data_IF_890825053918
#
_entry.id   IF_890825053918
#
_cell.length_a   1.000
_cell.length_b   1.000
_cell.length_c   1.000
_cell.angle_alpha   90.00
_cell.angle_beta   90.00
_cell.angle_gamma   90.00
#
_symmetry.space_group_name_H-M   'P 1'
#
loop_
_entity.id
_entity.type
_entity.pdbx_description
1 polymer ?
#
# COMPACT_ATOMS: atom_id res chain seq x y z
N UNK A 1 13.41 -37.51 -3.10
CA UNK A 1 12.43 -37.11 -3.51
C UNK A 1 12.80 -35.92 -2.36
N UNK A 2 12.72 -34.51 -3.43
CA UNK A 2 12.88 -33.18 -2.44
C UNK A 2 11.43 -32.93 -2.10
N UNK A 3 11.18 -33.01 -0.71
CA UNK A 3 9.95 -32.10 -0.08
C UNK A 3 9.82 -30.99 -1.28
N UNK A 4 8.77 -31.31 -2.23
CA UNK A 4 8.19 -30.05 -2.50
C UNK A 4 7.34 -28.72 -1.70
N UNK A 5 8.87 -27.52 -2.05
CA UNK A 5 8.47 -26.58 -1.38
C UNK A 5 7.37 -26.24 -1.79
N UNK A 6 6.50 -25.49 -0.65
CA UNK A 6 5.27 -24.71 -0.78
C UNK A 6 5.69 -23.63 -1.37
N UNK A 7 5.06 -22.79 -2.14
CA UNK A 7 5.71 -21.13 -2.94
C UNK A 7 4.61 -20.55 -2.54
N UNK A 8 3.08 -20.42 -2.44
CA UNK A 8 2.35 -20.21 -2.23
C UNK A 8 1.12 -20.55 -1.45
N UNK A 9 0.08 -19.42 -0.82
CA UNK A 9 -0.64 -19.53 0.67
C UNK A 9 -1.09 -18.85 0.47
N UNK A 10 -2.75 -19.52 0.59
CA UNK A 10 -3.59 -18.51 0.46
C UNK A 10 -4.50 -18.03 1.70
N UNK A 11 -5.06 -16.94 1.70
CA UNK A 11 -5.93 -16.53 2.83
C UNK A 11 -6.72 -15.55 2.57
N UNK A 12 -7.91 -15.86 3.70
CA UNK A 12 -9.22 -15.38 3.61
C UNK A 12 -10.23 -16.31 3.90
N UNK A 13 -11.77 -15.92 3.14
CA UNK A 13 -12.59 -16.96 4.11
C UNK A 13 -12.18 -17.78 2.44
N UNK A 14 -13.68 -19.07 1.99
CA UNK A 14 -14.43 -19.19 0.81
C UNK A 14 -15.37 -18.79 0.53
N UNK A 15 -16.12 -19.37 -0.97
CA UNK A 15 -17.18 -18.95 -0.99
C UNK A 15 -18.87 -19.52 -0.24
N UNK A 16 -18.52 -20.43 1.04
CA UNK A 16 -19.39 -21.00 1.99
C UNK A 16 -18.66 -19.84 3.54
N UNK A 17 -18.08 -19.21 3.73
CA UNK A 17 -17.50 -18.63 4.56
C UNK A 17 -16.99 -18.87 5.82
N UNK A 18 -16.20 -20.36 5.55
CA UNK A 18 -14.92 -21.01 5.93
C UNK A 18 -13.62 -20.08 6.10
N UNK A 19 -13.11 -20.95 7.16
CA UNK A 19 -11.51 -19.69 7.25
C UNK A 19 -10.11 -20.75 6.18
N UNK A 20 -10.08 -20.41 5.06
CA UNK A 20 -8.73 -21.68 4.19
C UNK A 20 -7.66 -20.98 4.14
N UNK A 21 -7.10 -19.94 5.18
CA UNK A 21 -5.39 -19.50 5.34
C UNK A 21 -4.52 -20.30 5.50
N UNK A 22 -4.09 -20.41 5.10
CA UNK A 22 -2.56 -20.98 4.94
C UNK A 22 -1.63 -20.90 5.67
N UNK A 23 -1.42 -19.60 6.29
CA UNK A 23 -0.26 -19.20 6.46
C UNK A 23 -0.74 -18.56 8.71
N UNK A 24 0.19 -17.59 9.28
CA UNK A 24 0.19 -17.11 10.38
C UNK A 24 1.32 -15.92 10.42
N UNK A 25 1.22 -15.47 11.36
CA UNK A 25 1.99 -14.67 11.98
C UNK A 25 3.41 -14.84 12.28
N UNK A 26 3.61 -16.43 12.60
CA UNK A 26 4.80 -17.22 12.95
C UNK A 26 5.62 -17.05 11.41
N UNK A 27 4.93 -16.91 10.15
CA UNK A 27 5.57 -17.55 9.13
C UNK A 27 6.25 -15.55 8.64
N UNK A 28 6.78 -14.97 8.60
CA UNK A 28 7.33 -13.69 8.35
C UNK A 28 8.40 -14.01 7.61
N UNK A 29 8.85 -15.02 7.71
CA UNK A 29 10.46 -14.62 6.92
C UNK A 29 10.15 -15.84 6.10
N UNK A 30 8.92 -16.43 5.87
CA UNK A 30 8.60 -16.91 4.40
C UNK A 30 7.35 -16.05 3.50
N UNK A 31 6.13 -15.50 4.15
CA UNK A 31 5.31 -14.61 3.82
C UNK A 31 5.23 -12.89 3.82
N UNK A 32 6.46 -12.61 4.06
CA UNK A 32 6.81 -11.16 4.78
C UNK A 32 6.01 -11.01 5.94
N UNK A 33 6.29 -9.65 6.25
CA UNK A 33 5.42 -9.32 7.69
C UNK A 33 4.10 -8.98 7.03
N UNK A 34 3.70 -8.70 5.73
CA UNK A 34 2.48 -8.15 5.37
C UNK A 34 1.40 -9.28 5.34
N UNK A 35 2.09 -10.38 4.42
CA UNK A 35 1.14 -12.07 4.11
C UNK A 35 1.16 -12.28 5.45
N UNK A 36 2.20 -12.15 6.43
CA UNK A 36 1.66 -12.99 7.55
C UNK A 36 0.54 -12.73 8.90
N UNK A 37 0.59 -11.11 8.54
CA UNK A 37 -0.37 -10.05 9.63
C UNK A 37 -1.58 -10.67 8.35
N UNK A 38 -1.68 -10.39 7.15
CA UNK A 38 -2.88 -10.82 6.43
C UNK A 38 -3.29 -11.98 6.69
N UNK A 39 -2.75 -13.39 6.62
CA UNK A 39 -3.18 -14.50 7.58
C UNK A 39 -3.55 -14.47 8.47
N UNK A 40 -2.94 -13.71 9.69
CA UNK A 40 -3.16 -14.03 10.89
C UNK A 40 -4.66 -13.01 11.36
N UNK A 41 -4.71 -11.86 10.65
CA UNK A 41 -5.74 -11.40 10.62
C UNK A 41 -7.11 -11.88 10.29
N UNK A 42 -6.93 -13.22 9.31
CA UNK A 42 -8.19 -13.52 8.42
C UNK A 42 -8.18 -14.98 9.82
N UNK A 43 -6.77 -15.42 10.31
CA UNK A 43 -7.71 -16.55 11.54
C UNK A 43 -7.62 -16.01 12.66
N UNK A 44 -7.47 -15.23 13.23
CA UNK A 44 -8.52 -14.57 14.22
C UNK A 44 -9.85 -13.33 13.84
N UNK A 45 -10.76 -14.07 12.69
CA UNK A 45 -12.00 -13.65 12.48
C UNK A 45 -12.39 -12.66 11.92
N UNK A 46 -11.16 -11.70 11.31
CA UNK A 46 -11.53 -10.44 10.95
C UNK A 46 -11.61 -10.35 9.74
N UNK A 47 -12.67 -9.31 8.58
CA UNK A 47 -13.04 -9.26 7.25
C UNK A 47 -11.77 -8.77 6.28
N UNK A 48 -10.95 -9.53 6.30
CA UNK A 48 -10.17 -9.64 5.02
C UNK A 48 -10.63 -10.34 3.69
N UNK A 49 -9.81 -9.01 2.54
CA UNK A 49 -10.41 -9.36 1.28
C UNK A 49 -9.51 -10.86 1.37
N UNK A 50 -10.34 -11.98 0.66
CA UNK A 50 -9.42 -13.01 0.01
C UNK A 50 -8.03 -12.72 -0.65
N UNK A 51 -6.91 -13.48 -0.93
CA UNK A 51 -6.20 -13.47 -1.61
C UNK A 51 -5.09 -14.53 -1.28
N UNK A 52 -4.19 -14.32 -2.12
CA UNK A 52 -2.69 -15.47 -1.79
C UNK A 52 -1.17 -14.81 -1.58
N UNK A 53 -0.62 -14.77 -1.06
CA UNK A 53 0.92 -14.59 -0.94
C UNK A 53 1.61 -15.57 -1.54
N UNK A 54 2.85 -15.21 -2.42
CA UNK A 54 4.06 -15.90 -3.09
C UNK A 54 5.13 -15.80 -2.23
N UNK A 55 5.98 -16.56 -1.92
CA UNK A 55 6.78 -16.82 -0.91
C UNK A 55 8.32 -15.86 -1.09
N UNK A 56 8.90 -15.39 0.05
CA UNK A 56 9.74 -14.41 -0.50
C UNK A 56 10.86 -15.27 -0.74
N UNK A 57 11.09 -16.70 -0.20
CA UNK A 57 11.73 -17.95 -1.09
C UNK A 57 11.73 -18.16 -2.67
N UNK A 58 10.44 -17.73 -3.29
CA UNK A 58 10.25 -18.05 -4.51
C UNK A 58 10.75 -16.82 -5.20
N UNK A 59 10.80 -15.41 -4.50
CA UNK A 59 11.65 -14.29 -4.92
C UNK A 59 12.83 -14.89 -4.89
N UNK A 60 13.63 -15.27 -4.18
CA UNK A 60 15.27 -15.76 -4.34
C UNK A 60 15.50 -16.70 -5.24
N UNK A 61 14.16 -17.88 -5.29
CA UNK A 61 14.58 -18.99 -6.58
C UNK A 61 14.22 -18.18 -8.13
N UNK A 62 13.97 -17.47 -7.76
CA UNK A 62 13.57 -16.30 -9.17
C UNK A 62 14.67 -15.71 -9.62
N UNK A 63 15.30 -14.84 -8.29
CA UNK A 63 16.31 -14.06 -8.86
C UNK A 63 17.78 -14.97 -9.08
N UNK A 64 18.10 -16.05 -7.91
CA UNK A 64 18.98 -17.06 -8.60
C UNK A 64 19.14 -17.44 -9.51
N UNK A 65 17.96 -17.95 -10.20
CA UNK A 65 17.75 -18.40 -11.70
C UNK A 65 17.95 -17.17 -12.97
N UNK A 66 18.36 -16.03 -12.78
CA UNK A 66 18.52 -15.21 -13.69
C UNK A 66 17.08 -14.73 -13.88
N UNK A 67 16.40 -14.16 -13.14
CA UNK A 67 15.42 -13.41 -13.44
C UNK A 67 14.39 -14.78 -14.17
N UNK A 68 14.55 -16.10 -14.16
CA UNK A 68 13.95 -17.24 -14.97
C UNK A 68 12.67 -17.91 -14.26
N UNK A 69 12.13 -18.39 -14.53
CA UNK A 69 11.07 -18.37 -13.77
C UNK A 69 11.25 -19.88 -13.16
N UNK A 70 11.44 -20.86 -12.09
CA UNK A 70 11.18 -21.82 -11.81
C UNK A 70 10.37 -23.03 -12.14
N UNK A 71 10.63 -24.34 -12.51
CA UNK A 71 10.07 -25.50 -13.05
C UNK A 71 8.25 -25.57 -12.26
N UNK A 72 6.86 -25.33 -12.61
CA UNK A 72 5.89 -25.53 -12.04
C UNK A 72 5.35 -24.19 -11.15
N UNK A 73 6.58 -23.07 -11.12
CA UNK A 73 5.89 -22.10 -9.70
C UNK A 73 4.74 -21.16 -10.61
N UNK A 74 4.78 -20.91 -12.07
CA UNK A 74 3.77 -20.35 -13.20
C UNK A 74 2.34 -21.37 -12.71
N UNK A 75 2.69 -22.58 -13.02
CA UNK A 75 1.55 -23.37 -12.75
C UNK A 75 0.61 -22.92 -10.83
N UNK A 76 1.40 -22.91 -10.68
CA UNK A 76 1.00 -23.18 -9.03
C UNK A 76 0.05 -21.57 -8.95
N UNK A 77 0.83 -20.80 -9.39
CA UNK A 77 0.37 -19.35 -9.49
C UNK A 77 -1.16 -19.08 -9.92
N UNK A 78 -1.02 -20.01 -11.35
CA UNK A 78 -2.30 -20.05 -11.48
C UNK A 78 -3.38 -20.49 -11.20
N UNK A 79 -3.10 -21.96 -10.16
CA UNK A 79 -3.98 -22.60 -9.19
C UNK A 79 -4.70 -21.93 -8.14
N UNK A 80 -4.01 -21.20 -7.83
CA UNK A 80 -4.06 -19.77 -6.80
C UNK A 80 -4.93 -18.80 -7.00
N UNK A 81 -4.87 -18.49 -8.55
CA UNK A 81 -5.38 -17.48 -9.03
C UNK A 81 -6.88 -17.87 -9.55
N UNK A 82 -7.18 -19.41 -9.67
CA UNK A 82 -8.30 -19.57 -10.14
C UNK A 82 -9.42 -20.39 -8.76
N UNK A 83 -8.43 -20.47 -8.10
CA UNK A 83 -9.00 -20.52 -6.34
C UNK A 83 -9.76 -19.49 -6.02
N UNK A 84 -8.74 -18.30 -6.48
CA UNK A 84 -9.60 -17.06 -6.11
C UNK A 84 -10.83 -16.54 -6.61
N UNK A 85 -10.84 -16.26 -7.71
CA UNK A 85 -11.68 -16.76 -8.08
C UNK A 85 -12.73 -17.36 -7.87
N UNK A 86 -12.61 -18.86 -7.54
CA UNK A 86 -13.68 -19.61 -7.22
C UNK A 86 -14.21 -19.10 -5.66
N UNK A 87 -13.29 -18.87 -5.00
CA UNK A 87 -14.14 -18.69 -3.67
C UNK A 87 -14.64 -16.64 -4.10
N UNK A 88 -14.46 -16.39 -4.44
CA UNK A 88 -15.47 -14.46 -5.04
C UNK A 88 -16.39 -15.02 -5.86
N UNK A 89 -16.21 -15.93 -6.51
CA UNK A 89 -17.18 -16.30 -7.72
C UNK A 89 -17.33 -14.83 -9.28
N UNK A 90 -16.24 -14.82 -9.12
CA UNK A 90 -15.84 -13.75 -10.29
C UNK A 90 -14.35 -14.41 -10.83
N UNK A 91 -14.50 -13.83 -12.17
CA UNK A 91 -12.91 -13.72 -12.93
C UNK A 91 -12.30 -12.21 -12.89
N UNK A 92 -10.98 -12.61 -13.34
CA UNK A 92 -9.80 -11.41 -13.48
C UNK A 92 -10.31 -11.08 -14.59
N UNK A 93 -10.76 -9.74 -14.66
CA UNK A 93 -10.86 -9.17 -16.58
C UNK A 93 -12.10 -9.34 -17.04
N UNK A 94 -13.11 -10.18 -16.17
CA UNK A 94 -14.20 -10.46 -16.88
C UNK A 94 -14.98 -9.49 -17.45
N UNK A 95 -15.70 -8.95 -18.63
CA UNK A 95 -16.23 -8.46 -18.93
C UNK A 95 -17.58 -7.85 -18.51
N UNK A 96 -18.10 -8.50 -17.61
CA UNK A 96 -19.73 -8.24 -17.39
C UNK A 96 -19.31 -8.25 -15.52
N UNK A 97 -18.92 -8.89 -15.04
CA UNK A 97 -18.48 -8.51 -13.37
C UNK A 97 -16.98 -8.76 -12.84
N UNK A 98 -16.12 -7.82 -13.15
CA UNK A 98 -14.44 -8.43 -13.25
C UNK A 98 -14.32 -8.30 -11.43
N UNK A 99 -13.49 -9.72 -11.33
CA UNK A 99 -12.86 -9.28 -9.87
C UNK A 99 -11.47 -8.77 -10.84
N UNK A 100 -10.84 -7.44 -9.54
CA UNK A 100 -9.89 -6.92 -9.92
C UNK A 100 -8.81 -7.29 -8.43
N UNK A 101 -8.04 -7.24 -8.85
CA UNK A 101 -6.45 -7.42 -7.52
C UNK A 101 -5.67 -6.47 -7.03
N UNK A 102 -5.34 -6.10 -6.12
CA UNK A 102 -4.37 -5.85 -5.90
C UNK A 102 -2.72 -6.45 -6.00
N UNK A 103 -1.57 -6.03 -6.31
CA UNK A 103 -0.46 -6.48 -6.24
C UNK A 103 0.30 -5.81 -5.43
N UNK A 104 0.90 -6.30 -3.97
CA UNK A 104 1.29 -5.96 -3.02
C UNK A 104 2.89 -6.76 -2.74
N UNK A 105 4.09 -5.63 -2.72
CA UNK A 105 5.42 -6.48 -1.76
C UNK A 105 5.14 -6.27 -0.15
N UNK A 106 6.02 -7.44 0.11
CA UNK A 106 5.92 -7.65 1.59
C UNK A 106 6.99 -8.32 1.82
N UNK A 107 7.95 -7.32 2.48
CA UNK A 107 9.73 -7.90 3.04
C UNK A 107 9.41 -8.84 4.66
N UNK A 108 10.34 -9.11 4.78
CA UNK A 108 9.92 -9.85 6.76
C UNK A 108 9.73 -8.78 7.60
N UNK A 109 10.80 -7.71 7.32
CA UNK A 109 11.02 -6.40 7.78
C UNK A 109 10.59 -5.94 7.04
N UNK A 110 10.00 -4.67 7.66
CA UNK A 110 8.95 -3.72 7.32
C UNK A 110 10.03 -2.71 6.16
N UNK A 111 9.64 -2.09 4.97
CA UNK A 111 10.72 -1.73 4.55
C UNK A 111 9.57 0.02 3.57
N UNK A 112 9.19 0.57 4.47
CA UNK A 112 8.16 1.59 4.28
C UNK A 112 8.44 2.57 3.17
N UNK A 113 7.85 2.56 2.17
CA UNK A 113 7.86 3.52 0.82
C UNK A 113 9.05 3.32 -0.11
N UNK A 114 9.41 1.79 -0.21
CA UNK A 114 10.82 1.56 -0.92
C UNK A 114 10.30 0.46 -1.45
N UNK A 115 9.12 -0.01 -1.53
CA UNK A 115 8.48 -1.40 -2.39
C UNK A 115 6.81 -0.96 -3.08
N UNK A 116 6.95 -1.21 -4.39
CA UNK A 116 5.62 -1.46 -5.09
C UNK A 116 4.37 -1.35 -4.89
N UNK A 117 3.60 -1.27 -5.66
CA UNK A 117 1.90 -1.81 -5.37
C UNK A 117 1.34 -1.55 -6.40
N UNK A 118 0.63 -2.17 -6.94
CA UNK A 118 -0.34 -2.28 -8.19
C UNK A 118 -1.77 -2.38 -7.83
N UNK A 119 -2.20 -1.43 -7.98
CA UNK A 119 -3.89 -1.31 -7.84
C UNK A 119 -4.39 -1.91 -8.75
N UNK A 120 -6.22 -2.34 -9.13
CA UNK A 120 -7.10 -2.04 -9.91
C UNK A 120 -6.42 -3.66 -11.51
N UNK A 121 -5.92 -4.14 -11.09
CA UNK A 121 -5.00 -4.63 -11.99
C UNK A 121 -6.35 -6.06 -12.20
N UNK A 122 -6.27 -6.65 -13.60
CA UNK A 122 -7.65 -6.93 -14.41
C UNK A 122 -8.45 -6.12 -15.02
N UNK A 123 -8.02 -4.51 -15.36
CA UNK A 123 -8.76 -3.84 -15.66
C UNK A 123 -7.85 -3.62 -17.48
N UNK A 124 -9.21 -3.88 -18.27
CA UNK A 124 -8.54 -3.90 -19.34
C UNK A 124 -9.87 -3.55 -20.56
N UNK A 125 -9.79 -3.33 -21.49
CA UNK A 125 -10.85 -1.92 -22.74
C UNK A 125 -12.21 -3.13 -22.60
N UNK A 126 -12.34 -4.46 -22.19
CA UNK A 126 -14.10 -4.79 -21.96
C UNK A 126 -14.00 -5.15 -20.16
N UNK A 127 -13.54 -5.26 -19.35
CA UNK A 127 -13.78 -5.48 -18.17
C UNK A 127 -13.88 -4.40 -17.75
N UNK A 128 -13.49 -2.84 -17.82
CA UNK A 128 -13.92 -1.87 -17.39
C UNK A 128 -15.34 -1.59 -17.92
N UNK A 129 -16.15 -2.55 -18.58
CA UNK A 129 -18.06 -2.22 -19.15
C UNK A 129 -18.40 -3.03 -17.70
N UNK A 130 -17.83 -4.07 -17.54
CA UNK A 130 -18.44 -4.73 -15.88
C UNK A 130 -18.34 -3.93 -14.82
N UNK A 131 -16.93 -3.19 -15.04
CA UNK A 131 -16.72 -1.97 -13.64
C UNK A 131 -18.06 -1.46 -13.20
N UNK A 132 -18.19 -0.77 -14.84
CA UNK A 132 -19.22 0.65 -14.56
C UNK A 132 -20.91 0.02 -14.03
N UNK A 133 -21.13 -1.18 -14.94
CA UNK A 133 -22.02 -2.05 -14.15
C UNK A 133 -22.57 -2.30 -12.87
N UNK A 134 -20.96 -2.44 -12.36
CA UNK A 134 -21.05 -2.86 -10.75
C UNK A 134 -20.98 -1.65 -10.11
N UNK A 135 -20.77 -0.34 -10.53
CA UNK A 135 -21.01 0.61 -9.39
C UNK A 135 -21.62 1.61 -10.13
N UNK A 136 -22.62 1.39 -11.32
CA UNK A 136 -23.31 2.66 -11.63
C UNK A 136 -22.50 3.77 -11.70
N UNK A 137 -21.26 3.91 -11.92
CA UNK A 137 -20.48 4.97 -11.92
C UNK A 137 -19.36 5.16 -12.94
N UNK A 138 -19.51 5.85 -14.21
CA UNK A 138 -18.58 5.58 -15.40
C UNK A 138 -17.56 6.23 -14.89
N UNK A 139 -17.78 7.41 -14.35
CA UNK A 139 -16.70 8.31 -13.89
C UNK A 139 -15.15 7.39 -12.98
N UNK A 140 -15.77 7.01 -12.19
CA UNK A 140 -15.09 6.18 -11.86
C UNK A 140 -14.60 4.56 -12.02
N UNK A 141 -15.38 3.93 -13.11
CA UNK A 141 -14.35 3.14 -13.74
C UNK A 141 -13.13 3.65 -14.28
N UNK A 142 -13.42 4.79 -15.16
CA UNK A 142 -12.40 5.31 -16.35
C UNK A 142 -11.37 6.07 -15.49
N UNK A 143 -11.72 6.40 -14.12
CA UNK A 143 -10.50 6.81 -13.43
C UNK A 143 -10.11 6.10 -12.61
N UNK A 144 -10.48 4.76 -11.85
CA UNK A 144 -9.97 3.38 -12.16
C UNK A 144 -8.71 3.15 -12.99
N UNK A 145 -9.41 3.19 -13.89
CA UNK A 145 -8.56 2.07 -15.55
C UNK A 145 -7.07 3.37 -15.75
N UNK A 146 -7.49 4.47 -16.07
CA UNK A 146 -6.17 5.67 -15.75
C UNK A 146 -5.11 5.55 -15.11
N UNK A 147 -5.80 5.28 -13.53
CA UNK A 147 -5.03 4.97 -12.29
C UNK A 147 -4.14 4.11 -12.88
N UNK A 148 -4.99 2.81 -12.72
CA UNK A 148 -4.21 1.53 -13.02
C UNK A 148 -3.08 1.77 -14.37
N UNK A 149 -3.32 2.09 -15.24
CA UNK A 149 -2.24 2.22 -16.38
C UNK A 149 -1.29 2.59 -15.93
N UNK A 150 -1.40 4.13 -15.60
CA UNK A 150 -0.20 5.09 -14.65
C UNK A 150 0.72 4.63 -13.75
N UNK A 151 -0.15 3.69 -13.05
CA UNK A 151 0.84 2.89 -12.03
C UNK A 151 1.41 1.58 -12.53
N UNK A 152 0.84 0.83 -13.46
CA UNK A 152 1.40 -0.37 -14.27
C UNK A 152 2.54 0.15 -14.86
N UNK A 153 2.34 1.25 -15.66
CA UNK A 153 3.24 1.75 -16.53
C UNK A 153 4.69 2.41 -15.42
N UNK A 154 4.49 3.36 -14.20
CA UNK A 154 5.73 3.47 -13.73
C UNK A 154 6.32 2.19 -12.52
N UNK A 155 5.39 1.67 -12.21
CA UNK A 155 5.54 0.15 -11.48
C UNK A 155 6.49 -0.54 -11.87
N UNK A 156 5.83 -1.25 -13.39
CA UNK A 156 5.61 -2.14 -13.51
C UNK A 156 6.83 -2.14 -14.64
N UNK A 157 6.81 -1.10 -15.05
CA UNK A 157 7.80 -1.10 -16.35
C UNK A 157 8.31 0.15 -16.38
N UNK A 158 8.60 0.52 -15.26
CA UNK A 158 10.05 1.76 -15.08
C UNK A 158 9.65 2.98 -16.04
N UNK A 159 8.25 3.69 -16.49
CA UNK A 159 7.90 4.51 -16.92
C UNK A 159 7.99 5.92 -15.93
N UNK A 160 8.87 7.06 -16.26
CA UNK A 160 8.51 8.32 -15.99
C UNK A 160 7.33 8.65 -15.87
N UNK A 161 6.89 8.61 -14.43
CA UNK A 161 5.28 8.61 -13.71
C UNK A 161 4.92 10.84 -14.52
N UNK A 162 6.24 11.34 -14.70
CA UNK A 162 6.17 12.91 -14.79
C UNK A 162 5.37 12.63 -17.03
N UNK A 163 5.30 11.37 -17.20
CA UNK A 163 4.87 11.39 -18.33
C UNK A 163 3.65 11.42 -18.34
N UNK A 164 2.94 10.87 -17.67
CA UNK A 164 1.33 10.95 -17.06
C UNK A 164 0.71 11.99 -16.56
N UNK A 165 1.60 12.48 -15.43
CA UNK A 165 0.83 14.01 -15.04
C UNK A 165 1.07 15.04 -15.96
N UNK A 166 1.89 15.11 -17.03
CA UNK A 166 1.73 16.11 -17.85
C UNK A 166 0.55 15.71 -19.03
N UNK A 167 0.38 14.73 -18.65
CA UNK A 167 -1.35 14.64 -19.83
C UNK A 167 -2.60 15.08 -19.31
N UNK A 168 -2.48 14.95 -17.40
CA UNK A 168 -3.57 15.04 -17.20
C UNK A 168 -3.57 16.81 -17.23
N UNK A 169 -2.26 17.21 -16.46
CA UNK A 169 -2.29 18.55 -16.20
C UNK A 169 -2.61 19.35 -17.68
N UNK A 170 -2.31 18.87 -19.02
CA UNK A 170 -2.73 19.63 -19.79
C UNK A 170 -4.20 19.33 -20.06
N UNK A 171 -4.52 18.32 -20.27
CA UNK A 171 -6.32 18.13 -20.07
C UNK A 171 -7.27 18.60 -19.41
N UNK A 172 -6.85 18.78 -18.29
CA UNK A 172 -7.20 19.65 -16.78
C UNK A 172 -7.23 21.50 -17.21
N UNK A 173 -6.66 22.04 -18.32
CA UNK A 173 -5.88 23.42 -18.29
C UNK A 173 -6.81 23.14 -19.94
N UNK A 174 -6.48 22.67 -20.53
CA UNK A 174 -8.00 22.15 -22.19
C UNK A 174 -8.94 22.54 -21.62
N UNK A 175 -9.58 21.94 -20.61
CA UNK A 175 -11.06 21.49 -19.49
C UNK A 175 -11.64 23.21 -18.89
N UNK A 176 -10.38 24.05 -18.42
CA UNK A 176 -10.52 24.90 -17.35
C UNK A 176 -10.66 24.16 -16.27
N UNK A 177 -10.75 23.75 -15.83
CA UNK A 177 -10.76 22.95 -14.62
C UNK A 177 -9.47 22.67 -13.73
N UNK A 178 -9.13 23.05 -12.07
CA UNK A 178 -8.35 22.98 -10.96
C UNK A 178 -8.01 21.27 -10.59
N UNK A 179 -8.94 20.86 -10.58
CA UNK A 179 -8.53 20.00 -9.70
C UNK A 179 -9.06 18.26 -11.09
N UNK A 180 -8.18 17.03 -10.56
CA UNK A 180 -8.77 16.07 -11.50
C UNK A 180 -10.45 15.31 -11.09
N UNK A 181 -10.77 15.17 -10.15
CA UNK A 181 -12.00 15.25 -9.06
C UNK A 181 -12.90 15.85 -10.49
N UNK A 182 -12.70 17.17 -11.55
CA UNK A 182 -13.51 17.87 -11.68
C UNK A 182 -13.65 17.40 -13.30
N UNK A 183 -12.48 16.42 -13.61
CA UNK A 183 -12.81 15.63 -15.50
C UNK A 183 -14.11 14.83 -15.41
N UNK A 184 -14.36 14.80 -16.33
CA UNK A 184 -15.84 14.04 -16.47
C UNK A 184 -15.36 12.55 -16.92
N UNK A 185 -16.11 11.61 -17.34
CA UNK A 185 -16.26 10.08 -17.29
C UNK A 185 -15.33 10.08 -19.08
N UNK A 186 -15.91 10.69 -20.00
CA UNK A 186 -15.76 11.16 -20.86
C UNK A 186 -14.28 11.72 -20.97
N UNK A 187 -13.93 12.55 -20.17
CA UNK A 187 -12.39 13.26 -20.27
C UNK A 187 -11.31 11.50 -20.29
N UNK A 188 -11.81 11.46 -18.65
CA UNK A 188 -11.23 10.24 -18.03
C UNK A 188 -10.63 9.02 -19.52
N UNK A 189 -12.19 8.84 -20.40
CA UNK A 189 -12.02 8.23 -21.48
C UNK A 189 -11.20 8.24 -22.43
N UNK A 190 -11.12 9.48 -22.90
CA UNK A 190 -9.89 9.94 -23.53
C UNK A 190 -8.93 10.23 -23.00
N UNK A 191 -8.49 10.08 -22.11
CA UNK A 191 -7.27 10.24 -21.12
C UNK A 191 -6.34 8.62 -20.81
N UNK A 192 -7.57 7.69 -20.73
CA UNK A 192 -7.13 6.45 -21.01
C UNK A 192 -6.50 6.03 -22.24
N UNK A 193 -6.95 6.51 -23.26
CA UNK A 193 -6.39 6.43 -24.90
C UNK A 193 -5.06 7.18 -24.52
N UNK A 194 -4.83 8.28 -24.00
CA UNK A 194 -3.84 9.01 -24.08
C UNK A 194 -2.38 8.13 -23.44
N UNK A 195 -2.84 7.58 -21.86
CA UNK A 195 -2.06 7.05 -21.53
C UNK A 195 -1.55 5.47 -22.01
N UNK A 196 -2.33 5.03 -22.92
CA UNK A 196 -1.80 3.63 -23.69
C UNK A 196 -0.69 4.28 -24.70
N UNK A 197 -1.18 5.53 -25.46
CA UNK A 197 -0.90 5.82 -26.47
C UNK A 197 1.25 5.97 -25.69
N UNK A 198 1.28 6.80 -24.82
CA UNK A 198 2.28 6.94 -23.73
C UNK A 198 2.87 5.72 -23.76
N UNK A 199 2.21 4.89 -22.96
CA UNK A 199 2.84 3.89 -22.88
C UNK A 199 3.55 2.78 -24.46
N UNK A 200 2.92 2.99 -25.28
CA UNK A 200 3.31 2.42 -26.60
C UNK A 200 4.61 2.92 -27.00
N UNK A 201 4.47 4.43 -26.45
CA UNK A 201 5.60 5.12 -27.39
C UNK A 201 7.09 4.80 -26.22
N UNK A 202 6.71 4.25 -25.21
CA UNK A 202 8.45 4.53 -23.93
C UNK A 202 8.59 3.08 -23.64
N UNK A 203 8.35 2.62 -24.07
CA UNK A 203 7.88 0.34 -23.49
C UNK A 203 8.81 0.32 -24.55
N UNK A 204 9.90 -0.21 -24.61
CA UNK A 204 11.08 -1.05 -25.17
C UNK A 204 10.48 -2.22 -25.42
N UNK A 205 10.24 -2.43 -27.00
CA UNK A 205 9.89 -3.50 -27.65
C UNK A 205 11.25 -4.90 -27.44
N UNK A 206 11.76 -4.64 -27.19
CA UNK A 206 12.83 -5.34 -27.23
C UNK A 206 13.21 -6.01 -25.51
N UNK A 207 12.67 -5.12 -24.65
CA UNK A 207 13.10 -5.56 -23.47
C UNK A 207 11.51 -6.44 -23.28
N UNK A 208 10.60 -6.46 -23.81
CA UNK A 208 8.68 -6.50 -23.54
C UNK A 208 8.26 -7.26 -25.06
N UNK A 209 8.99 -7.94 -25.47
CA UNK A 209 7.90 -8.73 -26.50
C UNK A 209 7.32 -9.40 -26.35
N UNK A 210 6.66 -10.07 -25.07
CA UNK A 210 5.38 -10.73 -25.32
C UNK A 210 3.89 -9.43 -25.12
N UNK A 211 4.50 -8.22 -25.19
CA UNK A 211 4.03 -7.36 -25.53
C UNK A 211 3.90 -6.52 -26.57
N UNK A 212 4.41 -7.26 -27.76
CA UNK A 212 4.15 -6.76 -28.93
C UNK A 212 3.23 -7.28 -30.00
N UNK A 213 2.19 -6.44 -30.31
CA UNK A 213 0.72 -6.84 -31.06
C UNK A 213 0.54 -5.94 -32.39
N UNK A 214 0.72 -7.10 -33.14
CA UNK A 214 0.79 -6.55 -34.76
C UNK A 214 2.14 -5.27 -34.83
N UNK A 215 2.96 -5.50 -34.39
CA UNK A 215 4.48 -5.07 -34.07
C UNK A 215 4.65 -3.73 -33.81
N UNK A 216 3.72 -3.35 -32.89
CA UNK A 216 4.08 -2.31 -31.62
C UNK A 216 3.40 -2.52 -30.33
N UNK A 217 3.98 -2.52 -29.21
CA UNK A 217 4.19 -2.54 -28.18
C UNK A 217 2.88 -2.14 -27.28
N UNK A 218 1.90 -2.59 -26.78
CA UNK A 218 0.61 -2.21 -26.48
C UNK A 218 0.64 -3.01 -24.88
N UNK A 219 -0.27 -1.88 -24.19
CA UNK A 219 -0.92 -2.08 -22.83
C UNK A 219 -1.64 -3.57 -22.62
N UNK A 220 -1.00 -4.30 -21.99
CA UNK A 220 -1.66 -5.93 -22.17
C UNK A 220 -2.89 -5.37 -21.70
N UNK A 221 -3.83 -6.14 -22.29
CA UNK A 221 -5.69 -6.52 -22.49
C UNK A 221 -5.46 -7.63 -21.72
N UNK A 222 -4.48 -8.64 -21.41
CA UNK A 222 -4.46 -10.21 -20.92
C UNK A 222 -4.74 -10.16 -19.43
N UNK A 223 -5.34 -10.01 -18.51
CA UNK A 223 -5.02 -10.08 -17.02
C UNK A 223 -3.68 -11.17 -16.69
N UNK A 224 -3.61 -12.18 -17.51
CA UNK A 224 -2.32 -13.52 -16.39
C UNK A 224 -1.13 -12.51 -16.69
N UNK A 225 -1.08 -11.83 -18.02
CA UNK A 225 0.13 -11.40 -18.71
C UNK A 225 0.24 -9.47 -17.61
N UNK A 226 -0.70 -8.95 -17.42
CA UNK A 226 -0.52 -8.17 -16.19
C UNK A 226 0.16 -8.35 -14.84
N UNK A 227 -0.64 -9.60 -14.61
CA UNK A 227 -0.67 -10.15 -13.11
C UNK A 227 1.03 -10.61 -13.38
N UNK A 228 1.39 -11.41 -14.10
CA UNK A 228 2.68 -12.05 -14.00
C UNK A 228 3.95 -11.11 -14.19
N UNK A 229 3.77 -9.83 -15.10
CA UNK A 229 4.64 -8.99 -15.02
C UNK A 229 4.45 -7.84 -13.73
N UNK A 230 3.53 -8.07 -12.83
CA UNK A 230 3.32 -7.29 -11.73
C UNK A 230 3.88 -8.21 -10.70
N UNK A 231 3.75 -9.34 -10.87
CA UNK A 231 5.15 -10.25 -9.74
C UNK A 231 6.18 -9.77 -10.02
N UNK A 232 7.01 -9.73 -11.29
CA UNK A 232 7.95 -9.97 -11.80
C UNK A 232 8.53 -8.51 -10.90
N UNK A 233 8.02 -7.55 -11.27
CA UNK A 233 8.38 -6.29 -11.12
C UNK A 233 8.37 -6.07 -9.76
N UNK A 234 7.61 -6.67 -8.79
CA UNK A 234 7.51 -6.57 -7.48
C UNK A 234 9.03 -7.73 -7.08
N UNK A 235 9.31 -8.66 -7.68
CA UNK A 235 10.48 -9.21 -7.44
C UNK A 235 11.64 -8.84 -7.61
N UNK A 236 12.02 -7.84 -8.98
CA UNK A 236 12.66 -7.08 -9.14
C UNK A 236 12.88 -5.64 -8.54
N UNK A 237 11.79 -5.00 -7.74
CA UNK A 237 11.52 -4.17 -6.76
C UNK A 237 12.73 -4.31 -5.44
N UNK A 238 13.40 -5.51 -4.93
CA UNK A 238 14.09 -6.48 -4.15
C UNK A 238 15.31 -5.96 -4.32
N UNK A 239 15.89 -5.68 -5.57
CA UNK A 239 17.28 -5.72 -6.11
C UNK A 239 17.30 -3.73 -6.79
N UNK A 240 16.27 -3.47 -6.97
CA UNK A 240 16.20 -2.00 -7.28
C UNK A 240 17.78 -1.04 -6.42
N UNK A 241 18.28 0.09 -6.60
CA UNK A 241 19.69 0.57 -6.14
C UNK A 241 19.20 1.09 -4.52
N UNK A 242 17.65 1.94 -4.45
CA UNK A 242 17.20 2.42 -3.24
C UNK A 242 16.91 1.01 -2.35
N UNK A 243 16.28 0.23 -2.33
CA UNK A 243 15.83 -0.89 -1.69
C UNK A 243 17.20 -1.56 -1.06
N UNK A 244 18.24 -1.57 -1.70
CA UNK A 244 19.64 -2.15 -1.68
C UNK A 244 20.51 -1.36 -0.89
N UNK A 245 20.25 0.08 -0.93
CA UNK A 245 20.61 0.99 -0.03
C UNK A 245 20.24 0.93 1.58
N UNK A 246 18.68 0.63 1.34
CA UNK A 246 18.05 0.79 2.71
C UNK A 246 18.16 -0.31 3.83
N UNK A 247 18.40 -1.40 2.85
CA UNK A 247 18.98 -2.81 3.69
C UNK A 247 20.41 -2.79 4.05
N UNK A 248 21.01 -1.97 3.11
CA UNK A 248 22.65 -1.63 3.78
C UNK A 248 22.77 -1.12 4.80
N UNK A 249 21.57 -0.27 4.86
CA UNK A 249 21.88 0.87 5.85
C UNK A 249 21.32 0.47 7.39
N UNK A 250 19.97 -0.25 6.89
CA UNK A 250 18.82 -0.85 7.94
C UNK A 250 19.87 -2.58 8.18
N UNK A 251 20.93 -3.17 7.61
CA UNK A 251 21.70 -4.60 8.17
C UNK A 251 20.88 -5.60 7.74
N UNK A 252 19.42 -4.73 7.13
CA UNK A 252 18.55 -6.44 6.53
C UNK A 252 19.72 -7.24 5.47
N UNK A 253 19.86 -8.71 5.49
CA UNK A 253 20.08 -9.25 4.68
C UNK A 253 19.39 -9.44 2.97
N UNK A 254 20.21 -9.85 2.49
CA UNK A 254 19.88 -9.46 0.83
C UNK A 254 19.13 -10.98 0.54
N UNK A 255 19.44 -12.45 1.24
CA UNK A 255 19.39 -13.39 0.87
C UNK A 255 17.42 -13.33 1.54
N UNK A 256 16.54 -12.54 2.02
CA UNK A 256 15.03 -12.54 2.75
C UNK A 256 14.45 -12.61 1.67
N UNK A 257 14.83 -11.85 -0.06
CA UNK A 257 13.72 -11.61 -0.81
C UNK A 257 12.45 -10.95 -0.38
N UNK A 258 11.55 -10.77 -1.34
CA UNK A 258 9.99 -10.31 -0.70
C UNK A 258 9.35 -11.25 -1.24
N UNK A 259 8.41 -11.09 -0.66
CA UNK A 259 6.83 -11.86 -0.69
C UNK A 259 5.89 -10.81 -1.83
N UNK A 260 5.23 -11.46 -2.68
CA UNK A 260 3.74 -10.82 -3.07
C UNK A 260 2.35 -11.32 -2.89
N UNK A 261 1.85 -10.42 -2.23
CA UNK A 261 0.42 -10.27 -2.14
C UNK A 261 -0.28 -10.01 -3.01
N UNK A 262 -1.22 -10.88 -3.28
CA UNK A 262 -2.45 -10.88 -4.83
C UNK A 262 -3.51 -10.73 -3.45
N UNK A 263 -4.01 -9.72 -3.70
CA UNK A 263 -5.60 -9.51 -2.91
C UNK A 263 -6.81 -9.08 -3.69
N UNK A 264 -7.94 -9.46 -3.40
CA UNK A 264 -8.97 -8.77 -4.60
C UNK A 264 -9.39 -7.42 -3.77
N UNK A 265 -9.79 -6.83 -4.76
CA UNK A 265 -9.69 -4.80 -4.75
C UNK A 265 -11.16 -4.92 -4.16
N UNK A 266 -11.28 -4.15 -3.18
CA UNK A 266 -12.43 -3.69 -2.41
C UNK A 266 -12.33 -2.00 -2.20
N UNK A 267 -13.20 -1.34 -2.65
CA UNK A 267 -13.88 0.01 -3.52
C UNK A 267 -14.39 0.86 -2.03
N UNK A 268 -13.65 1.73 -1.59
CA UNK A 268 -13.74 3.04 -0.91
C UNK A 268 -14.76 3.69 -1.95
N UNK A 269 -14.85 3.52 -2.91
CA UNK A 269 -15.50 4.65 -3.70
C UNK A 269 -16.71 4.98 -4.77
N UNK A 270 -17.35 3.75 -3.50
CA UNK A 270 -18.85 3.75 -4.25
C UNK A 270 -19.65 4.34 -4.28
N UNK A 271 -19.56 5.71 -3.68
CA UNK A 271 -20.40 6.56 -3.39
C UNK A 271 -20.32 6.34 -1.45
N UNK A 272 -21.43 7.57 -1.56
CA UNK A 272 -21.10 7.87 0.39
C UNK A 272 -21.32 6.88 1.69
N UNK A 273 -21.47 5.48 1.29
CA UNK A 273 -21.24 4.43 2.14
C UNK A 273 -20.46 3.54 2.12
N UNK A 274 -19.52 4.04 1.24
CA UNK A 274 -17.96 3.77 1.09
C UNK A 274 -16.92 4.46 1.44
N UNK A 275 -15.65 4.00 2.24
CA UNK A 275 -14.59 4.82 3.11
C UNK A 275 -13.55 4.03 2.77
N UNK A 276 -12.19 4.52 2.78
CA UNK A 276 -10.83 4.04 3.56
C UNK A 276 -10.31 5.03 4.25
N UNK A 277 -9.53 4.66 5.04
CA UNK A 277 -8.60 5.20 6.01
C UNK A 277 -7.41 4.20 6.75
N UNK A 278 -6.81 5.14 7.32
CA UNK A 278 -5.31 4.68 7.91
C UNK A 278 -5.63 5.25 9.17
N UNK A 279 -5.42 4.02 10.50
CA UNK A 279 -5.48 4.37 11.39
C UNK A 279 -4.42 3.67 12.87
N UNK A 280 -4.40 4.40 13.66
CA UNK A 280 -3.73 3.39 14.51
C UNK A 280 -4.30 3.18 15.86
N UNK A 281 -3.99 2.46 16.96
CA UNK A 281 -5.01 2.01 17.87
C UNK A 281 -4.61 2.57 18.90
N UNK A 282 -3.72 3.43 19.14
CA UNK A 282 -3.08 4.92 20.36
C UNK A 282 -3.05 5.68 19.31
N UNK A 283 -2.30 6.54 20.06
CA UNK A 283 -1.83 8.32 19.31
C UNK A 283 -0.29 7.64 19.29
N UNK A 284 0.28 7.48 17.82
CA UNK A 284 1.76 7.13 16.97
C UNK A 284 2.80 8.50 17.92
N UNK A 285 2.18 9.59 17.95
CA UNK A 285 2.80 11.11 18.37
C UNK A 285 3.55 11.23 19.56
N UNK A 286 2.52 10.80 20.67
CA UNK A 286 2.65 10.95 21.98
C UNK A 286 1.61 9.52 23.08
N UNK A 287 1.29 8.70 22.54
CA UNK A 287 1.50 7.32 23.02
C UNK A 287 -0.10 7.36 24.01
N UNK A 288 -0.69 8.70 23.89
CA UNK A 288 -2.27 8.54 24.39
C UNK A 288 -3.10 7.19 23.68
N UNK A 289 -4.37 6.78 24.77
CA UNK A 289 -5.12 5.66 23.96
C UNK A 289 -6.52 6.46 24.01
N UNK A 290 -5.88 6.66 22.22
CA UNK A 290 -7.50 7.44 21.68
C UNK A 290 -7.25 6.77 20.47
N UNK A 291 -8.16 6.40 19.95
CA UNK A 291 -8.06 5.68 18.15
C UNK A 291 -8.00 6.77 17.27
N UNK A 292 -6.37 6.50 16.85
CA UNK A 292 -5.90 8.17 16.03
C UNK A 292 -5.76 7.88 14.45
N UNK A 293 -6.36 8.56 13.70
CA UNK A 293 -5.76 8.44 12.18
C UNK A 293 -7.28 8.85 11.40
N UNK A 294 -6.71 8.63 9.95
CA UNK A 294 -7.74 9.56 9.29
C UNK A 294 -8.60 8.42 8.66
N UNK A 295 -9.94 8.77 7.64
CA UNK A 295 -10.59 8.30 6.67
C UNK A 295 -11.08 9.46 5.80
N UNK A 296 -11.24 8.57 4.59
CA UNK A 296 -12.01 9.46 3.78
C UNK A 296 -13.41 8.68 2.86
N UNK A 297 -14.54 9.14 2.84
CA UNK A 297 -15.54 9.06 1.62
C UNK A 297 -15.21 9.24 1.10
N UNK A 298 -15.62 8.08 -0.04
CA UNK A 298 -15.73 7.76 -1.61
C UNK A 298 -14.56 7.99 -1.82
N UNK A 299 -13.79 7.43 -1.24
CA UNK A 299 -12.14 7.42 -1.81
C UNK A 299 -11.68 6.08 -1.76
N UNK A 300 -10.59 6.23 -2.69
CA UNK A 300 -9.32 5.07 -2.56
C UNK A 300 -7.95 5.44 -1.81
N UNK A 301 -7.18 4.63 -0.86
CA UNK A 301 -6.29 4.75 0.09
C UNK A 301 -5.37 5.55 -0.51
N UNK A 302 -4.59 5.96 -1.89
CA UNK A 302 -4.13 6.91 -2.26
C UNK A 302 -4.94 8.31 -1.84
N UNK A 303 -6.09 8.87 -2.36
CA UNK A 303 -6.14 9.50 -1.95
C UNK A 303 -6.17 10.30 -0.66
N UNK A 304 -6.26 9.46 0.56
CA UNK A 304 -5.72 9.32 2.00
C UNK A 304 -4.49 9.79 2.14
N UNK A 305 -3.38 9.30 1.48
CA UNK A 305 -1.89 9.32 1.55
C UNK A 305 -1.62 10.34 1.13
N UNK A 306 -1.98 10.50 -0.17
CA UNK A 306 -1.48 11.71 -0.97
C UNK A 306 -1.72 13.21 -0.60
N UNK A 307 -2.64 13.47 0.44
CA UNK A 307 -3.23 14.97 0.91
C UNK A 307 -3.94 15.67 0.11
N UNK A 308 -4.45 15.84 -1.07
CA UNK A 308 -5.33 15.96 -1.98
C UNK A 308 -6.48 15.87 -1.43
N UNK A 309 -6.89 15.45 -1.15
CA UNK A 309 -8.44 15.88 -0.32
C UNK A 309 -8.14 15.60 1.56
N UNK A 310 -9.45 17.19 2.31
CA UNK A 310 -9.19 16.60 3.70
C UNK A 310 -9.97 15.96 4.00
N UNK A 311 -8.46 14.79 5.29
CA UNK A 311 -9.15 13.89 5.66
C UNK A 311 -10.07 14.04 6.69
N UNK A 312 -11.22 13.07 7.61
CA UNK A 312 -11.81 13.49 8.77
C UNK A 312 -11.00 12.46 9.48
N UNK A 313 -11.01 12.53 10.68
CA UNK A 313 -10.91 11.69 12.38
C UNK A 313 -11.08 10.70 12.29
N UNK A 314 -10.77 9.55 12.44
CA UNK A 314 -11.40 8.36 12.44
C UNK A 314 -11.85 8.28 13.45
N UNK A 315 -11.95 8.83 14.30
CA UNK A 315 -12.97 8.93 15.74
C UNK A 315 -14.42 9.47 15.31
N UNK A 316 -14.82 9.92 14.27
CA UNK A 316 -15.52 10.39 13.81
C UNK A 316 -16.41 9.68 12.74
N UNK A 317 -15.81 8.44 12.17
CA UNK A 317 -16.09 7.13 10.96
C UNK A 317 -17.39 6.92 11.56
N UNK A 318 -17.59 6.38 13.25
CA UNK A 318 -18.98 6.34 13.70
C UNK A 318 -20.17 6.50 13.80
N UNK A 319 -20.12 8.13 12.85
CA UNK A 319 -20.94 9.17 13.44
C UNK A 319 -21.72 9.57 12.08
N UNK A 320 -20.46 8.94 10.98
CA UNK A 320 -20.56 9.48 9.51
C UNK A 320 -22.42 8.47 8.88
N UNK A 321 -22.86 9.37 8.33
CA UNK A 321 -24.09 8.87 7.63
C UNK A 321 -23.53 7.19 6.64
N UNK A 322 -24.24 6.08 6.96
CA UNK A 322 -23.98 5.46 5.52
C UNK A 322 -22.78 4.65 6.49
N UNK A 323 -21.99 4.89 7.28
CA UNK A 323 -20.78 3.94 7.89
C UNK A 323 -20.96 3.64 9.31
N UNK A 324 -22.24 4.05 10.01
CA UNK A 324 -21.86 4.31 11.34
C UNK A 324 -21.58 2.87 12.17
N UNK A 325 -22.45 1.89 11.25
CA UNK A 325 -22.23 -0.06 11.51
C UNK A 325 -20.96 -0.24 11.68
N UNK A 326 -20.11 0.18 10.01
CA UNK A 326 -18.51 -0.20 10.16
C UNK A 326 -17.49 0.42 10.84
N UNK A 327 -17.96 1.40 11.34
CA UNK A 327 -17.44 2.28 12.56
C UNK A 327 -16.91 1.72 13.81
N UNK A 328 -18.49 1.40 14.18
CA UNK A 328 -18.27 0.47 15.09
C UNK A 328 -17.93 -0.86 15.63
N UNK A 329 -18.25 -1.78 14.27
CA UNK A 329 -17.18 -2.70 14.08
C UNK A 329 -15.64 -2.37 14.63
N UNK A 330 -15.18 -1.42 13.64
CA UNK A 330 -13.66 -1.33 13.15
C UNK A 330 -13.19 -0.88 14.96
N UNK A 331 -14.04 -0.13 15.64
CA UNK A 331 -13.88 0.19 17.28
C UNK A 331 -13.39 -1.12 17.97
N UNK A 332 -14.10 -2.43 17.80
CA UNK A 332 -14.22 -3.42 17.73
C UNK A 332 -12.79 -4.47 17.66
N UNK A 333 -12.37 -4.05 16.14
CA UNK A 333 -11.38 -4.52 15.32
C UNK A 333 -10.17 -3.90 16.52
N UNK A 334 -9.78 -2.11 16.61
CA UNK A 334 -9.13 -2.26 17.39
C UNK A 334 -8.70 -2.71 18.26
N UNK A 335 -9.26 -3.10 19.30
CA UNK A 335 -9.41 -3.65 20.57
C UNK A 335 -8.84 -5.10 20.74
N UNK A 336 -9.64 -5.81 19.39
CA UNK A 336 -9.10 -7.30 19.25
C UNK A 336 -7.64 -7.23 18.52
N UNK A 337 -7.40 -6.60 18.01
CA UNK A 337 -6.25 -6.50 17.19
C UNK A 337 -5.27 -5.80 18.68
N UNK A 338 -4.94 -4.93 19.17
CA UNK A 338 -3.98 -4.47 20.21
C UNK A 338 -3.87 -5.78 21.59
N UNK A 339 -5.12 -6.19 21.83
CA UNK A 339 -5.50 -7.88 22.66
C UNK A 339 -4.83 -8.30 22.00
N UNK A 340 -4.63 -8.71 20.88
CA UNK A 340 -4.00 -10.25 20.28
C UNK A 340 -2.49 -9.86 19.81
N UNK A 341 -1.74 -8.67 19.18
CA UNK A 341 -0.86 -8.42 19.23
C UNK A 341 -0.05 -8.06 20.14
N UNK A 342 -0.99 -7.28 21.48
CA UNK A 342 -0.23 -7.13 22.81
C UNK A 342 0.07 -5.76 22.74
N UNK A 343 0.45 -5.23 21.06
CA UNK A 343 1.21 -4.21 20.95
C UNK A 343 -0.16 -2.94 20.55
N UNK A 344 0.21 -1.81 20.08
CA UNK A 344 -0.33 -0.87 19.26
C UNK A 344 0.04 -1.13 17.84
N UNK A 345 -1.01 -1.29 17.20
CA UNK A 345 -1.26 -1.23 15.65
C UNK A 345 -1.24 -0.52 14.78
N UNK A 346 -1.07 -0.30 13.82
CA UNK A 346 -0.86 0.84 12.55
C UNK A 346 -1.94 -0.08 11.58
N UNK A 347 -3.03 0.23 11.10
CA UNK A 347 -4.30 -0.14 10.74
C UNK A 347 -4.50 0.11 9.36
N UNK A 348 -4.47 -0.41 8.18
CA UNK A 348 -5.54 -0.13 6.64
C UNK A 348 -6.94 -0.76 6.56
N UNK A 349 -7.99 -0.11 6.17
CA UNK A 349 -9.35 -0.39 5.86
C UNK A 349 -9.64 0.44 5.03
N UNK A 350 -10.75 -0.71 4.13
CA UNK A 350 -11.84 0.10 3.65
C UNK A 350 -13.12 -0.36 3.46
N UNK A 351 -14.00 0.28 3.69
CA UNK A 351 -15.66 0.45 3.59
C UNK A 351 -15.94 0.31 2.63
N UNK A 352 -16.40 -0.60 1.69
CA UNK A 352 -17.39 -1.25 0.42
C UNK A 352 -18.97 -1.39 0.51
N UNK A 353 -19.51 -0.03 0.65
CA UNK A 353 -21.26 -0.49 0.56
C UNK A 353 -21.70 -0.79 1.91
N UNK A 354 -20.84 0.34 3.38
CA UNK A 354 -21.03 -0.16 4.67
C UNK A 354 -20.91 -1.18 5.50
N UNK A 355 -19.81 -2.23 4.21
CA UNK A 355 -19.05 -3.60 4.76
C UNK A 355 -17.49 -3.06 5.32
N UNK A 356 -17.44 -3.74 6.61
CA UNK A 356 -15.63 -3.35 6.92
C UNK A 356 -15.18 -4.32 6.33
N UNK A 357 -13.85 -3.95 5.72
CA UNK A 357 -12.59 -4.85 5.17
C UNK A 357 -11.34 -4.57 5.65
N UNK A 358 -9.98 -5.12 6.27
CA UNK A 358 -9.28 -5.13 6.39
C UNK A 358 -8.22 -5.34 5.53
N UNK A 359 -7.25 -4.47 5.67
CA UNK A 359 -6.53 -4.61 4.11
C UNK A 359 -4.87 -4.78 4.65
N UNK A 360 -4.72 -4.41 6.31
CA UNK A 360 -3.45 -4.56 6.64
C UNK A 360 -3.19 -4.13 8.34
N UNK A 361 -2.67 -4.83 8.36
CA UNK A 361 -1.69 -4.48 9.98
C UNK A 361 -0.91 -4.67 10.46
N UNK A 362 -0.35 -3.91 11.15
CA UNK A 362 1.31 -3.99 11.47
C UNK A 362 1.50 -3.44 13.22
N UNK A 363 2.56 -3.71 13.82
CA UNK A 363 2.88 -2.89 15.29
C UNK A 363 3.42 -1.65 14.10
N UNK A 364 2.72 -0.41 14.81
CA UNK A 364 2.57 1.02 14.28
C UNK A 364 4.13 1.48 14.77
N UNK A 365 4.71 2.39 13.88
CA UNK A 365 5.95 2.81 14.10
C UNK A 365 5.51 4.03 14.74
N UNK A 366 5.96 4.93 15.64
CA UNK A 366 5.72 5.97 16.80
C UNK A 366 6.73 6.82 17.55
N UNK A 367 7.37 7.51 17.94
CA UNK A 367 8.19 8.17 18.55
C UNK A 367 8.27 7.83 19.81
N UNK A 368 9.96 7.80 20.37
CA UNK A 368 10.07 7.38 21.03
C UNK A 368 9.17 7.96 22.67
N UNK A 369 8.49 8.57 22.69
CA UNK A 369 7.93 9.49 23.83
C UNK A 369 7.13 8.37 23.33
N UNK A 370 5.97 8.41 22.53
CA UNK A 370 4.79 7.19 22.85
C UNK A 370 5.13 6.13 22.34
N UNK A 371 6.71 5.41 22.22
CA UNK A 371 6.89 3.99 22.57
C UNK A 371 6.55 3.71 23.95
N UNK A 372 7.64 4.70 25.01
CA UNK A 372 7.81 4.54 26.53
C UNK A 372 6.59 4.43 27.74
N UNK A 373 5.48 5.58 26.60
CA UNK A 373 4.20 5.95 27.43
C UNK A 373 3.13 5.06 27.08
N UNK A 374 3.13 4.29 26.14
CA UNK A 374 2.17 3.08 25.08
C UNK A 374 3.00 2.00 26.05
N UNK A 375 3.95 1.43 26.42
CA UNK A 375 4.35 0.23 27.07
C UNK A 375 4.26 0.64 28.62
N UNK A 376 4.79 1.49 29.25
CA UNK A 376 4.03 1.84 30.54
C UNK A 376 2.46 1.72 30.97
N UNK A 377 1.71 2.06 30.04
CA UNK A 377 0.48 1.88 30.03
C UNK A 377 -0.26 0.67 29.94
N UNK A 378 0.47 0.09 28.86
CA UNK A 378 0.32 -1.83 28.43
C UNK A 378 0.38 -2.32 30.22
N UNK A 379 1.97 -2.13 30.30
CA UNK A 379 1.55 -2.79 31.44
C UNK A 379 1.03 -2.76 33.04
N UNK A 380 0.30 -0.96 32.80
CA UNK A 380 -0.18 -0.73 33.98
C UNK A 380 -1.89 -1.53 33.92
N UNK A 381 -2.20 -1.47 32.51
CA UNK A 381 -3.22 -2.26 31.54
C UNK A 381 -3.28 -4.08 32.26
N UNK A 382 -2.20 -4.01 32.30
CA UNK A 382 -1.82 -5.93 32.55
C UNK A 382 -2.08 -6.28 31.08
N UNK A 383 -1.83 -5.94 30.20
CA UNK A 383 -1.73 -6.45 28.82
C UNK A 383 -0.69 -7.39 28.18
N UNK A 384 0.89 -6.48 29.37
CA UNK A 384 2.11 -7.22 28.94
C UNK A 384 2.72 -7.22 30.47
N UNK A 385 4.21 -7.61 30.20
CA UNK A 385 4.61 -7.95 31.52
C UNK A 385 6.20 -5.97 31.59
N UNK A 386 6.73 -6.01 32.79
CA UNK A 386 7.71 -5.10 32.76
C UNK A 386 8.74 -5.52 31.99
N UNK A 387 9.10 -6.95 32.02
CA UNK A 387 9.96 -7.15 30.62
C UNK A 387 9.96 -7.33 29.43
N UNK A 388 8.79 -7.66 28.88
CA UNK A 388 8.17 -7.35 27.70
C UNK A 388 8.44 -5.39 27.65
N UNK A 389 7.47 -5.13 27.85
CA UNK A 389 7.87 -3.25 28.28
C UNK A 389 9.05 -2.83 27.71
N UNK A 390 10.11 -3.35 28.60
CA UNK A 390 11.48 -3.20 28.26
C UNK A 390 12.31 -3.46 26.97
N UNK A 391 11.70 -4.81 26.47
CA UNK A 391 11.53 -5.64 25.27
C UNK A 391 11.59 -4.59 23.88
N UNK A 392 10.68 -3.83 24.03
CA UNK A 392 9.64 -2.82 23.19
C UNK A 392 10.30 -1.66 23.03
N UNK A 393 11.09 -1.35 23.49
CA UNK A 393 11.70 0.07 23.33
C UNK A 393 13.01 -0.20 22.66
N UNK A 394 13.01 0.38 21.28
CA UNK A 394 13.97 0.00 20.38
C UNK A 394 15.61 1.26 21.47
N UNK A 395 16.76 0.85 21.92
CA UNK A 395 17.48 1.86 22.49
C UNK A 395 17.93 2.90 21.56
N UNK A 396 18.10 2.53 19.76
CA UNK A 396 18.49 3.65 19.26
C UNK A 396 17.70 4.55 18.79
N UNK A 397 16.03 4.32 19.09
CA UNK A 397 15.05 5.21 19.62
C UNK A 397 15.02 6.11 20.60
N UNK A 398 15.70 5.90 21.12
CA UNK A 398 15.71 6.88 22.92
C UNK A 398 16.89 8.09 22.63
N UNK A 399 17.74 7.92 21.60
CA UNK A 399 18.15 9.36 21.00
C UNK A 399 17.54 10.34 20.49
N UNK A 400 16.05 10.07 20.39
CA UNK A 400 15.22 10.97 19.75
C UNK A 400 14.70 11.78 20.93
N UNK A 401 14.55 11.24 22.28
CA UNK A 401 14.74 11.93 23.37
C UNK A 401 15.63 12.98 24.01
N UNK A 402 16.90 13.25 22.98
CA UNK A 402 18.06 13.82 23.41
C UNK A 402 17.88 14.60 22.54
N UNK A 403 17.29 15.09 21.16
CA UNK A 403 17.45 15.54 20.33
C UNK A 403 17.12 17.00 20.61
N UNK A 404 17.82 18.15 20.13
CA UNK A 404 17.28 19.75 20.07
C UNK A 404 16.03 19.87 20.46
N UNK A 405 15.62 20.96 21.19
CA UNK A 405 14.35 21.03 21.48
C UNK A 405 14.39 22.57 21.15
N UNK A 406 13.74 23.33 20.17
CA UNK A 406 13.19 25.21 20.84
C UNK A 406 12.97 25.65 21.86
N UNK A 407 13.42 26.71 22.75
CA UNK A 407 13.23 27.39 23.57
C UNK A 407 12.02 27.50 23.84
N UNK A 408 11.34 26.79 24.64
CA UNK A 408 8.82 27.38 24.91
C UNK A 408 9.20 28.76 25.04
N UNK A 409 9.79 29.70 26.01
CA UNK A 409 9.83 30.82 26.39
C UNK A 409 10.34 31.71 25.07
N UNK A 410 10.82 31.18 24.24
CA UNK A 410 11.19 32.16 22.89
C UNK A 410 10.55 32.31 21.85
N UNK A 411 10.24 33.89 21.63
CA UNK A 411 9.41 34.37 20.09
C UNK A 411 9.93 34.04 19.02
N UNK A 412 9.06 33.33 18.19
CA UNK A 412 9.72 32.90 16.97
C UNK A 412 8.71 33.66 15.88
N UNK A 413 9.44 34.06 14.92
CA UNK A 413 8.82 34.85 13.99
C UNK A 413 8.21 33.40 12.92
N UNK A 414 6.63 32.98 12.75
CA UNK A 414 6.15 31.90 12.44
C UNK A 414 5.75 32.56 11.50
N UNK A 415 6.21 32.35 10.09
CA UNK A 415 5.57 32.70 8.95
C UNK A 415 4.67 31.40 7.93
N UNK A 416 4.58 30.11 8.87
CA UNK A 416 4.10 29.35 8.38
C UNK A 416 3.31 28.20 9.31
N UNK A 417 2.38 27.71 9.32
CA UNK A 417 2.21 26.29 10.20
C UNK A 417 1.80 25.50 9.39
N UNK A 418 2.06 23.75 9.45
CA UNK A 418 1.47 22.15 9.05
C UNK A 418 1.34 21.39 9.81
N UNK A 419 1.25 20.32 9.35
CA UNK A 419 0.92 19.10 10.15
C UNK A 419 2.06 18.86 11.07
N UNK A 420 1.73 18.12 11.50
CA UNK A 420 3.36 17.74 13.24
C UNK A 420 2.93 16.27 12.27
N UNK A 421 4.06 16.00 11.70
CA UNK A 421 4.37 15.46 10.27
C UNK A 421 6.00 14.03 11.70
N UNK A 422 6.49 14.57 12.50
CA UNK A 422 7.50 14.22 13.17
C UNK A 422 8.00 14.99 13.87
N UNK A 423 8.10 14.50 15.27
CA UNK A 423 8.78 15.68 16.29
C UNK A 423 10.40 16.01 15.99
N UNK A 424 10.55 17.12 16.56
CA UNK A 424 12.18 17.72 16.79
C UNK A 424 11.89 19.12 16.37
N UNK A 425 13.01 19.67 16.62
CA UNK A 425 13.72 20.94 16.10
C UNK A 425 14.06 20.84 15.01
N UNK A 426 14.55 21.64 13.95
CA UNK A 426 15.61 21.34 13.08
C UNK A 426 16.05 23.06 12.10
N UNK A 427 17.21 23.57 12.59
CA UNK A 427 17.94 25.07 12.01
C UNK A 427 18.93 24.58 10.76
N UNK A 428 18.69 25.31 9.35
CA UNK A 428 19.17 25.09 8.66
C UNK A 428 18.85 25.99 6.93
N UNK A 429 19.86 26.43 6.03
CA UNK A 429 19.50 26.86 4.83
C UNK A 429 18.11 26.29 4.04
N UNK A 430 17.15 26.27 3.71
CA UNK A 430 16.66 25.93 2.39
C UNK A 430 17.06 25.42 1.28
N UNK A 431 17.09 24.15 1.12
CA UNK A 431 17.18 23.65 -0.14
C UNK A 431 16.19 22.35 -0.92
N UNK A 432 16.03 22.70 -2.15
CA UNK A 432 15.22 22.52 -2.86
C UNK A 432 15.08 21.25 -3.69
N UNK A 433 16.20 20.19 -3.61
CA UNK A 433 16.77 18.84 -4.19
C UNK A 433 17.38 18.17 -3.04
N UNK A 434 17.28 16.91 -3.17
CA UNK A 434 17.57 15.86 -2.42
C UNK A 434 19.36 15.90 -2.94
N UNK A 435 19.41 15.92 -3.75
CA UNK A 435 21.08 16.36 -4.03
C UNK A 435 22.00 17.30 -3.68
N UNK A 436 21.15 18.22 -3.81
CA UNK A 436 21.44 19.49 -2.58
C UNK A 436 21.60 19.63 -1.03
N UNK A 437 20.59 18.68 -0.58
CA UNK A 437 20.99 18.29 1.25
C UNK A 437 21.88 17.81 1.37
N UNK A 438 22.30 16.70 0.10
CA UNK A 438 23.19 15.59 0.71
C UNK A 438 24.79 16.67 -0.04
N UNK A 439 24.77 17.40 -0.51
CA UNK A 439 25.91 18.34 -1.54
C UNK A 439 26.23 19.00 0.40
N UNK A 440 25.15 19.79 0.58
CA UNK A 440 25.17 20.66 1.46
C UNK A 440 25.63 19.94 3.11
N UNK A 441 25.65 18.93 3.12
CA UNK A 441 25.86 17.77 4.64
C UNK A 441 27.34 17.70 4.24
N UNK A 442 27.80 17.30 2.75
CA UNK A 442 28.93 16.89 2.67
C UNK A 442 29.78 18.08 3.05
N UNK A 443 29.74 18.94 3.08
CA UNK A 443 30.01 20.12 3.41
C UNK A 443 30.28 21.01 4.41
N UNK A 444 29.16 19.95 5.25
CA UNK A 444 29.31 20.38 6.95
C UNK A 444 27.89 21.81 7.17
N UNK A 445 27.03 22.39 5.52
CA UNK A 445 26.51 23.20 6.31
C UNK A 445 24.82 22.10 6.72
N UNK A 446 24.20 22.57 7.46
CA UNK A 446 22.58 22.59 7.97
C UNK A 446 21.98 22.86 7.02
N UNK A 447 20.98 22.06 6.90
CA UNK A 447 19.79 22.17 5.55
C UNK A 447 18.47 22.10 5.95
N UNK A 448 17.40 22.53 5.13
CA UNK A 448 15.69 22.14 5.63
C UNK A 448 15.53 21.91 4.10
N UNK A 449 15.73 20.35 4.04
CA UNK A 449 14.57 20.45 2.47
C UNK A 449 13.52 20.96 2.35
N UNK A 450 12.64 21.21 1.20
CA UNK A 450 11.88 22.14 1.10
C UNK A 450 11.14 21.72 0.42
N UNK A 451 10.20 20.84 -0.44
CA UNK A 451 9.74 20.01 -1.71
C UNK A 451 7.64 20.01 -1.81
N UNK A 452 7.38 20.14 -2.69
CA UNK A 452 6.07 19.71 -2.95
C UNK A 452 5.57 18.26 -2.27
N UNK A 453 6.19 17.46 -2.54
CA UNK A 453 5.95 16.41 -1.50
C UNK A 453 7.81 15.53 -1.52
N UNK A 454 8.06 14.82 -1.23
CA UNK A 454 8.57 13.80 -1.14
C UNK A 454 8.82 12.45 -1.58
N UNK A 455 9.56 12.02 -2.45
CA UNK A 455 9.53 10.39 -3.51
C UNK A 455 10.53 9.16 -2.95
N UNK A 456 10.46 8.10 -2.69
CA UNK A 456 11.58 7.46 -2.62
C UNK A 456 12.98 7.63 -3.23
#
# INVERSE_FOLDING_TARGET
MTDQVKRVYAFGKDAQGNNVTEGNTNMKAILGGKGANLAEMANIGLPVPPGFTISCQTCMEYANADNTWPEGVLDTIQEYREDLENRIGKKIGDAEDPLLVSVRSGAPMSMPGMMDTVLNLGLNDESINGLIKQTENPRFAWDSYRRFIQMFSNVVMDLDGDLFENAINVMKRDRGVESDTDLTAEDLQELVAQFKRIFTENVDANEYPSLVVDGEVQFPQDPDVQLQLAIEAVFGSWNNPRATLYRKQNKISDDLGTAVNVQSMIFGNKGDTSATGVAFTRNPANGDKEFYGDYLVNAQGEDVVAGIRNTSPIADLKNTPGLEEAGKELEGVFTLLENHFRDMCDIEFTIEQGKLWMLQTRVGKRTAAAALHIAIAMVEEGLITKEEAVMRVDPEQLDQLLHPQFDADAEYDVVATGLNASPGAAVGEAVFSAEAAVEAEAEGRKTVLVRWETTP
#
